data_IF_113294881854
#
_entry.id   IF_113294881854
#
_cell.length_a   1.000
_cell.length_b   1.000
_cell.length_c   1.000
_cell.angle_alpha   90.00
_cell.angle_beta   90.00
_cell.angle_gamma   90.00
#
_symmetry.space_group_name_H-M   'P 1'
#
loop_
_entity.id
_entity.type
_entity.pdbx_description
1 polymer ?
#
# COMPACT_ATOMS: atom_id res chain seq x y z
N UNK A 1 -10.57 0.02 19.22
CA UNK A 1 -8.97 1.08 19.79
C UNK A 1 -7.87 1.58 19.37
N UNK A 2 -7.52 2.31 18.84
CA UNK A 2 -6.03 2.30 18.34
C UNK A 2 -4.90 2.42 19.54
N UNK A 3 -4.38 1.33 19.80
CA UNK A 3 -3.28 1.81 21.03
C UNK A 3 -1.79 2.29 20.54
N UNK A 4 -1.70 2.18 19.22
CA UNK A 4 -0.38 2.67 18.82
C UNK A 4 -0.30 3.15 18.04
N UNK A 5 0.86 4.24 17.58
CA UNK A 5 1.00 5.39 16.89
C UNK A 5 2.48 4.77 15.99
N UNK A 6 1.94 4.56 14.67
CA UNK A 6 3.79 4.23 13.96
C UNK A 6 4.20 5.35 12.78
N UNK A 7 5.30 6.06 12.99
CA UNK A 7 5.98 6.59 12.08
C UNK A 7 6.86 5.89 11.06
N UNK A 8 6.47 6.22 9.61
CA UNK A 8 7.02 4.96 9.02
C UNK A 8 7.98 6.43 8.15
N UNK A 9 9.15 5.95 7.72
CA UNK A 9 10.73 6.82 7.20
C UNK A 9 10.62 6.14 6.00
N UNK A 10 10.67 6.57 4.78
CA UNK A 10 11.48 5.92 4.01
C UNK A 10 12.52 6.67 3.62
N UNK A 11 13.74 5.99 2.49
CA UNK A 11 14.84 6.42 2.58
C UNK A 11 15.60 5.72 1.67
N UNK A 12 16.52 6.35 1.05
CA UNK A 12 17.52 5.52 0.24
C UNK A 12 18.44 4.63 0.90
N UNK A 13 18.21 2.95 0.93
CA UNK A 13 19.38 2.42 2.01
C UNK A 13 20.52 2.16 1.03
N UNK A 14 20.45 2.39 -0.23
CA UNK A 14 21.54 1.82 -1.28
C UNK A 14 22.53 3.29 -1.32
N UNK A 15 22.36 4.19 -1.14
CA UNK A 15 23.23 5.11 -0.85
C UNK A 15 23.45 5.64 0.53
N UNK A 16 22.59 4.94 1.37
CA UNK A 16 23.33 4.71 3.13
C UNK A 16 24.66 3.74 3.27
N UNK A 17 24.12 2.74 2.66
CA UNK A 17 24.93 1.61 2.80
C UNK A 17 26.66 1.52 2.25
N UNK A 18 26.37 2.70 0.72
CA UNK A 18 27.72 2.92 0.15
C UNK A 18 28.64 3.95 0.99
N UNK A 19 27.47 5.10 1.54
CA UNK A 19 27.73 5.86 2.42
C UNK A 19 28.90 5.30 3.86
N UNK A 20 28.31 4.21 4.59
CA UNK A 20 28.16 3.09 5.52
C UNK A 20 29.79 2.55 5.23
N UNK A 21 29.96 1.79 3.99
CA UNK A 21 30.71 1.08 3.20
C UNK A 21 32.21 1.79 2.89
N UNK A 22 31.54 3.05 2.96
CA UNK A 22 32.82 4.33 2.33
C UNK A 22 33.46 4.62 3.68
N UNK A 23 32.88 4.54 4.93
CA UNK A 23 33.73 4.47 6.33
C UNK A 23 32.91 5.65 6.94
N UNK A 24 31.71 5.62 6.79
CA UNK A 24 31.12 7.14 7.29
C UNK A 24 29.92 7.15 7.79
N UNK A 25 29.33 7.44 9.28
CA UNK A 25 28.59 6.73 10.16
C UNK A 25 27.47 7.29 9.63
N UNK A 26 27.63 8.77 8.90
CA UNK A 26 26.84 9.46 8.95
C UNK A 26 26.65 10.43 7.40
N UNK A 27 25.50 10.67 7.02
CA UNK A 27 25.62 11.44 5.75
C UNK A 27 25.77 12.75 5.75
N UNK A 28 26.30 13.52 7.18
CA UNK A 28 26.89 15.14 7.23
C UNK A 28 28.04 14.79 7.18
N UNK A 29 29.09 13.75 8.16
CA UNK A 29 30.14 13.61 7.73
C UNK A 29 30.89 13.14 6.82
N UNK A 30 29.88 11.96 5.81
CA UNK A 30 30.54 12.30 4.32
C UNK A 30 30.52 13.36 3.33
N UNK A 31 29.71 13.99 3.29
CA UNK A 31 29.35 15.53 2.65
C UNK A 31 30.34 16.82 3.15
N UNK A 32 30.59 17.03 4.56
CA UNK A 32 31.55 17.22 5.21
C UNK A 32 33.11 17.22 4.87
N UNK A 33 33.14 15.48 4.44
CA UNK A 33 34.79 15.21 3.54
C UNK A 33 34.82 15.38 2.38
N UNK A 34 33.64 15.16 1.79
CA UNK A 34 33.50 15.04 -0.07
C UNK A 34 33.39 16.41 -0.92
N UNK A 35 33.18 17.58 0.34
CA UNK A 35 32.12 18.75 -0.17
C UNK A 35 31.02 18.51 -0.65
N UNK A 36 30.17 17.68 -0.49
CA UNK A 36 29.14 17.95 -1.26
C UNK A 36 28.12 18.25 -0.95
N UNK A 37 27.15 19.29 -0.72
CA UNK A 37 25.82 20.12 -0.34
C UNK A 37 25.17 18.97 0.43
N UNK A 38 25.29 18.93 1.57
CA UNK A 38 23.96 17.84 2.55
C UNK A 38 22.59 17.94 2.12
N UNK A 39 22.64 19.29 1.92
CA UNK A 39 20.95 19.33 1.74
C UNK A 39 20.33 18.70 0.59
N UNK A 40 21.71 18.74 -0.71
CA UNK A 40 21.33 18.13 -2.21
C UNK A 40 21.26 17.04 -1.97
N UNK A 41 22.33 16.27 -0.96
CA UNK A 41 22.11 14.74 -0.71
C UNK A 41 21.01 14.13 -0.51
N UNK A 42 20.78 15.02 0.78
CA UNK A 42 19.45 14.74 1.61
C UNK A 42 18.27 14.55 0.62
N UNK A 43 18.20 15.08 -0.46
CA UNK A 43 16.89 15.01 -1.41
C UNK A 43 16.67 13.54 -2.02
N UNK A 44 17.72 13.02 -2.06
CA UNK A 44 17.86 12.15 -2.73
C UNK A 44 17.88 10.78 -1.96
N UNK A 45 18.02 10.91 -0.69
CA UNK A 45 18.27 9.63 0.43
C UNK A 45 16.89 10.06 0.71
N UNK A 46 16.31 11.13 0.94
CA UNK A 46 14.47 11.31 0.94
C UNK A 46 13.68 11.29 -0.08
N UNK A 47 14.04 10.65 -1.26
CA UNK A 47 13.35 10.63 -2.54
C UNK A 47 12.74 12.16 -3.19
N UNK A 48 12.94 13.33 -2.43
CA UNK A 48 12.64 14.29 -2.44
C UNK A 48 12.82 14.86 -4.47
N UNK A 49 13.80 14.15 -5.09
CA UNK A 49 14.33 13.99 -6.37
C UNK A 49 14.55 13.13 -7.07
N UNK A 50 14.47 13.38 -7.93
CA UNK A 50 14.21 12.16 -8.81
C UNK A 50 15.87 12.17 -9.83
N UNK A 51 16.56 11.17 -9.52
CA UNK A 51 17.99 10.94 -10.32
C UNK A 51 18.01 10.85 -11.93
N UNK A 52 17.17 10.61 -12.37
CA UNK A 52 17.18 11.09 -13.64
C UNK A 52 16.53 12.28 -14.21
N UNK A 53 16.67 12.47 -15.15
CA UNK A 53 16.48 14.23 -15.86
C UNK A 53 15.02 14.26 -16.81
N UNK A 54 14.72 14.37 -17.35
CA UNK A 54 13.29 14.50 -18.50
C UNK A 54 14.04 14.05 -19.67
N UNK A 55 15.37 14.21 -19.60
CA UNK A 55 15.92 13.78 -20.92
C UNK A 55 16.22 12.38 -21.09
N UNK A 56 16.05 12.19 -20.00
CA UNK A 56 16.82 10.45 -19.34
C UNK A 56 18.82 10.40 -18.98
N UNK A 57 18.92 11.68 -19.07
CA UNK A 57 20.20 11.53 -18.50
C UNK A 57 20.19 11.26 -16.99
N UNK A 58 21.45 11.43 -16.28
CA UNK A 58 21.51 11.25 -14.71
C UNK A 58 21.76 12.37 -14.50
N UNK A 59 21.27 13.31 -13.40
CA UNK A 59 21.24 14.23 -12.59
C UNK A 59 23.16 14.70 -12.29
N UNK A 60 23.30 15.86 -12.27
CA UNK A 60 24.85 16.21 -11.58
C UNK A 60 24.71 15.93 -10.51
N UNK A 61 24.28 15.89 -9.67
CA UNK A 61 24.08 15.18 -8.73
C UNK A 61 24.39 14.09 -8.51
N UNK A 62 23.58 13.30 -8.84
CA UNK A 62 23.95 11.36 -9.04
C UNK A 62 25.09 11.30 -9.38
N UNK A 63 25.89 11.63 -10.58
CA UNK A 63 26.99 11.74 -10.98
C UNK A 63 28.11 11.83 -9.55
N UNK A 64 27.81 12.64 -8.91
CA UNK A 64 29.05 13.38 -7.98
C UNK A 64 28.95 12.22 -6.94
N UNK A 65 27.68 11.71 -6.73
CA UNK A 65 27.72 11.06 -5.58
C UNK A 65 28.15 9.76 -5.79
N UNK A 66 27.81 9.17 -6.93
CA UNK A 66 28.76 8.02 -7.52
C UNK A 66 29.89 8.17 -7.60
N UNK A 67 30.50 9.52 -7.97
CA UNK A 67 32.34 9.58 -8.50
C UNK A 67 33.01 9.79 -6.71
N UNK A 68 31.89 10.19 -5.29
CA UNK A 68 32.35 10.42 -4.46
C UNK A 68 32.51 9.20 -3.94
N UNK A 69 31.55 7.82 -4.25
CA UNK A 69 31.58 7.06 -3.63
C UNK A 69 31.76 5.63 -4.04
N UNK A 70 32.91 6.28 -5.29
CA UNK A 70 33.86 5.11 -6.21
C UNK A 70 32.72 4.12 -6.85
N UNK A 71 31.36 4.35 -6.72
CA UNK A 71 30.46 3.35 -7.58
C UNK A 71 29.80 4.04 -8.83
N UNK A 72 28.85 3.18 -9.29
CA UNK A 72 28.13 3.62 -10.62
C UNK A 72 26.91 4.18 -10.23
N UNK A 73 26.22 5.22 -10.93
CA UNK A 73 25.30 5.73 -10.55
C UNK A 73 23.67 4.30 -10.63
N UNK A 74 23.70 3.38 -10.90
CA UNK A 74 22.85 2.06 -11.05
C UNK A 74 23.34 1.56 -9.79
N UNK A 75 24.33 1.78 -8.94
CA UNK A 75 24.62 1.28 -7.54
C UNK A 75 24.21 1.84 -6.51
N UNK A 76 23.48 3.24 -6.81
CA UNK A 76 22.95 3.74 -5.66
C UNK A 76 21.36 3.82 -6.05
N UNK A 77 20.75 3.75 -7.17
CA UNK A 77 19.23 3.68 -7.56
C UNK A 77 19.31 2.56 -8.21
N UNK A 78 17.79 1.99 -7.89
CA UNK A 78 17.25 0.76 -8.76
C UNK A 78 16.40 1.36 -9.66
N UNK A 79 16.06 0.70 -10.60
CA UNK A 79 15.21 0.77 -11.89
C UNK A 79 13.70 1.54 -11.26
N UNK A 80 13.23 0.86 -10.26
CA UNK A 80 11.70 1.77 -9.48
C UNK A 80 12.42 2.97 -8.81
N UNK A 81 14.01 3.20 -8.55
CA UNK A 81 14.39 4.71 -7.53
C UNK A 81 14.58 5.81 -8.84
N UNK A 82 15.05 5.57 -9.84
CA UNK A 82 15.26 6.41 -11.14
C UNK A 82 14.48 7.24 -11.27
N UNK A 83 13.06 6.64 -11.28
CA UNK A 83 11.98 8.10 -11.67
C UNK A 83 10.94 8.75 -10.12
N UNK A 84 11.26 7.64 -8.97
CA UNK A 84 10.45 7.89 -7.94
C UNK A 84 10.84 9.59 -7.50
N UNK A 85 9.47 10.06 -7.34
CA UNK A 85 9.56 11.15 -6.22
C UNK A 85 8.63 11.20 -5.10
N UNK A 86 8.87 11.35 -4.54
CA UNK A 86 8.07 11.27 -3.24
C UNK A 86 7.73 13.33 -2.86
N UNK A 87 6.88 13.11 -2.15
CA UNK A 87 5.85 14.56 -1.81
C UNK A 87 6.55 14.59 -0.51
N UNK A 88 6.23 13.74 0.54
CA UNK A 88 6.48 13.29 2.00
C UNK A 88 7.31 12.20 1.75
N UNK A 89 8.41 11.80 2.15
CA UNK A 89 9.01 10.30 2.56
C UNK A 89 8.41 9.96 4.02
N UNK A 90 7.57 10.24 4.63
CA UNK A 90 7.22 10.13 6.08
C UNK A 90 5.63 9.84 6.19
N UNK A 91 5.19 9.15 7.02
CA UNK A 91 3.59 8.84 7.04
C UNK A 91 3.65 8.57 8.46
N UNK A 92 2.45 9.03 9.09
CA UNK A 92 2.14 8.43 10.32
C UNK A 92 0.80 7.76 10.20
N UNK A 93 0.35 6.45 11.09
CA UNK A 93 -1.03 5.98 11.30
C UNK A 93 -0.94 5.32 12.51
N UNK A 94 -2.33 5.30 12.98
CA UNK A 94 -2.71 4.34 14.31
C UNK A 94 -3.17 3.13 13.97
N UNK A 95 -2.45 2.48 14.41
CA UNK A 95 -2.87 0.56 14.31
C UNK A 95 -4.07 0.67 16.33
N UNK A 96 -4.28 -1.08 15.10
CA UNK A 96 -4.82 -1.86 17.07
C UNK A 96 -3.76 -2.65 16.80
N UNK A 97 -3.88 -3.35 18.53
CA UNK A 97 -2.31 -4.39 18.43
C UNK A 97 -2.44 -5.51 17.59
N UNK A 98 -3.93 -6.30 17.27
CA UNK A 98 -3.58 -6.80 16.20
C UNK A 98 -3.26 -6.33 14.91
N UNK A 99 -3.46 -5.07 14.69
CA UNK A 99 -3.03 -4.96 13.10
C UNK A 99 -1.70 -4.66 13.36
N UNK A 100 -0.87 -4.23 14.21
CA UNK A 100 0.97 -3.82 14.72
C UNK A 100 1.45 -5.65 14.63
N UNK A 101 0.82 -6.45 15.70
CA UNK A 101 1.72 -7.95 15.14
C UNK A 101 1.51 -8.39 14.05
N UNK A 102 0.34 -8.57 13.11
CA UNK A 102 0.43 -8.87 12.21
C UNK A 102 1.46 -8.36 10.86
N UNK A 103 1.44 -6.95 11.11
CA UNK A 103 2.51 -6.27 10.37
C UNK A 103 3.66 -6.27 10.51
N UNK A 104 4.44 -7.15 12.12
CA UNK A 104 5.51 -7.10 12.17
C UNK A 104 5.89 -8.86 12.13
N UNK A 105 5.04 -9.42 12.20
CA UNK A 105 5.46 -11.23 12.13
C UNK A 105 4.51 -11.89 11.13
N UNK A 106 4.23 -11.19 9.47
CA UNK A 106 3.55 -11.60 9.01
C UNK A 106 4.71 -11.47 8.03
N UNK A 107 5.05 -13.47 7.77
CA UNK A 107 5.48 -13.71 6.72
C UNK A 107 5.34 -13.41 5.21
N UNK A 108 6.32 -13.18 3.64
CA UNK A 108 5.98 -13.24 2.87
C UNK A 108 4.88 -14.10 2.40
N UNK A 109 4.66 -15.07 2.85
CA UNK A 109 4.20 -16.49 2.39
C UNK A 109 2.58 -15.98 3.03
N UNK A 110 2.89 -15.58 4.36
CA UNK A 110 1.64 -15.31 4.81
C UNK A 110 0.46 -14.30 4.81
N UNK A 111 1.22 -13.03 3.89
CA UNK A 111 1.02 -11.64 3.66
C UNK A 111 0.05 -12.16 1.83
N UNK A 112 0.84 -13.20 1.44
CA UNK A 112 0.27 -13.59 -0.07
C UNK A 112 -1.20 -14.71 0.33
N UNK A 113 -1.09 -15.39 1.54
CA UNK A 113 -2.50 -15.96 1.58
C UNK A 113 -3.45 -14.72 2.29
N UNK A 114 -2.88 -13.82 3.10
CA UNK A 114 -4.36 -13.08 3.44
C UNK A 114 -4.44 -12.19 2.24
N UNK A 115 -3.83 -11.79 1.40
CA UNK A 115 -4.16 -11.35 -0.25
C UNK A 115 -5.25 -12.06 -0.97
N UNK A 116 -4.65 -12.87 -0.76
CA UNK A 116 -5.61 -14.00 -1.76
C UNK A 116 -6.65 -14.60 -1.24
N UNK A 117 -7.32 -14.37 0.62
CA UNK A 117 -8.16 -14.82 1.23
C UNK A 117 -9.01 -13.22 0.79
N UNK A 118 -8.34 -11.95 0.93
CA UNK A 118 -8.70 -10.84 0.43
C UNK A 118 -9.82 -10.74 -0.58
N UNK A 119 -9.16 -11.37 -1.39
CA UNK A 119 -9.57 -10.95 -3.20
C UNK A 119 -10.66 -11.61 -3.03
N UNK A 120 -10.37 -13.33 -2.50
CA UNK A 120 -11.87 -14.22 -2.68
C UNK A 120 -12.87 -13.77 -1.73
N UNK A 121 -13.00 -13.41 -0.93
CA UNK A 121 -13.74 -12.49 -0.02
C UNK A 121 -14.41 -11.23 -0.74
N UNK A 122 -13.52 -10.52 -1.47
CA UNK A 122 -14.38 -9.62 -2.25
C UNK A 122 -15.19 -10.02 -3.46
N UNK A 123 -14.40 -11.10 -4.39
CA UNK A 123 -15.59 -11.64 -5.44
C UNK A 123 -16.75 -12.34 -4.99
N UNK A 124 -15.76 -12.68 -3.65
CA UNK A 124 -17.63 -13.29 -3.12
C UNK A 124 -18.96 -12.48 -2.86
N UNK A 125 -18.33 -11.33 -2.48
CA UNK A 125 -19.03 -10.15 -2.17
C UNK A 125 -19.69 -9.03 -3.47
N UNK A 126 -18.84 -9.39 -4.76
CA UNK A 126 -19.42 -8.78 -5.64
C UNK A 126 -21.11 -9.79 -6.30
N UNK A 127 -21.23 -10.96 -5.67
CA UNK A 127 -22.46 -11.95 -6.09
C UNK A 127 -23.61 -10.85 -5.38
N UNK A 128 -23.31 -9.77 -4.41
CA UNK A 128 -24.50 -9.77 -3.41
C UNK A 128 -24.99 -8.35 -4.61
N UNK A 129 -26.28 -7.94 -4.06
CA UNK A 129 -26.97 -6.19 -4.61
C UNK A 129 -25.98 -5.66 -3.90
N UNK A 130 -25.87 -3.97 -4.24
CA UNK A 130 -25.17 -2.92 -3.76
C UNK A 130 -25.59 -2.59 -2.61
N UNK A 131 -26.70 -2.57 -1.89
CA UNK A 131 -27.26 -2.75 -0.34
C UNK A 131 -26.61 -3.75 0.06
N UNK A 132 -26.75 -4.83 -0.62
CA UNK A 132 -26.88 -6.44 0.37
C UNK A 132 -25.16 -5.98 0.67
N UNK A 133 -24.19 -5.81 -0.10
CA UNK A 133 -22.22 -5.90 0.20
C UNK A 133 -22.55 -5.21 0.96
N UNK A 134 -22.88 -3.41 0.93
CA UNK A 134 -22.72 -2.36 1.86
C UNK A 134 -22.99 -2.87 3.06
N UNK A 135 -24.52 -3.85 3.29
CA UNK A 135 -24.87 -4.06 4.76
C UNK A 135 -23.43 -5.31 5.38
N UNK A 136 -23.15 -6.12 4.71
CA UNK A 136 -22.03 -6.81 5.12
C UNK A 136 -20.44 -5.86 4.94
N UNK A 137 -20.70 -4.77 4.50
CA UNK A 137 -19.26 -4.54 4.54
C UNK A 137 -19.36 -3.83 5.75
N UNK A 138 -20.11 -2.85 6.57
CA UNK A 138 -20.62 -2.37 7.52
C UNK A 138 -20.55 -3.12 9.03
N UNK A 139 -21.53 -4.44 8.61
CA UNK A 139 -21.69 -5.63 9.87
C UNK A 139 -20.33 -6.21 9.97
N UNK A 140 -19.93 -6.17 9.61
CA UNK A 140 -17.98 -7.00 9.24
C UNK A 140 -17.10 -6.03 9.09
N UNK A 141 -16.92 -5.06 9.16
CA UNK A 141 -16.05 -4.23 9.27
C UNK A 141 -14.72 -4.68 7.87
N UNK A 142 -15.21 -5.23 6.78
CA UNK A 142 -15.17 -5.56 5.65
C UNK A 142 -14.74 -4.30 4.98
N UNK A 143 -13.37 -4.04 4.14
CA UNK A 143 -13.03 -2.50 3.28
C UNK A 143 -12.99 -0.89 4.40
N UNK A 144 -13.19 -1.43 5.98
CA UNK A 144 -13.06 -0.40 6.65
C UNK A 144 -11.53 -0.32 7.36
N UNK A 145 -10.88 1.05 7.23
CA UNK A 145 -9.79 1.18 7.45
C UNK A 145 -9.54 0.80 8.91
N UNK A 146 -10.21 0.83 10.11
CA UNK A 146 -10.85 0.51 11.37
C UNK A 146 -11.26 -0.93 11.53
N UNK A 147 -11.49 -1.80 10.19
CA UNK A 147 -12.15 -2.78 10.66
C UNK A 147 -13.17 -3.29 11.67
N UNK A 148 -13.66 -1.93 11.98
CA UNK A 148 -14.83 -2.20 13.25
C UNK A 148 -16.39 -2.42 12.54
N UNK A 149 -16.48 -3.33 13.35
CA UNK A 149 -17.86 -4.32 13.21
C UNK A 149 -18.95 -3.37 13.63
N UNK A 150 -19.81 -2.93 12.63
CA UNK A 150 -21.35 -2.48 13.41
C UNK A 150 -22.48 -2.57 13.87
N UNK A 151 -23.18 -2.62 14.98
CA UNK A 151 -24.48 -3.50 15.56
C UNK A 151 -25.19 -3.15 14.42
N UNK A 152 -26.12 -4.24 14.41
CA UNK A 152 -27.27 -4.06 13.63
C UNK A 152 -27.99 -2.67 13.75
N UNK A 153 -28.28 -2.02 15.03
CA UNK A 153 -29.05 -0.82 15.54
C UNK A 153 -28.20 0.02 14.71
N UNK A 154 -26.49 0.51 14.76
CA UNK A 154 -25.98 1.41 13.67
C UNK A 154 -26.28 1.50 12.50
N UNK A 155 -26.35 0.21 11.55
CA UNK A 155 -26.31 0.11 10.42
C UNK A 155 -28.15 -0.19 9.97
N UNK A 156 -29.05 0.05 11.02
CA UNK A 156 -30.58 0.57 11.20
C UNK A 156 -30.41 1.09 10.80
N UNK A 157 -29.87 2.46 11.72
CA UNK A 157 -30.00 3.97 12.15
C UNK A 157 -29.16 4.67 10.21
N UNK A 158 -28.12 3.46 10.01
CA UNK A 158 -27.30 4.20 8.62
C UNK A 158 -28.34 4.27 7.24
N UNK A 159 -29.95 3.35 7.68
CA UNK A 159 -30.03 3.16 6.47
C UNK A 159 -31.56 3.44 6.31
N UNK A 160 -31.99 4.08 7.80
CA UNK A 160 -33.09 4.99 7.44
C UNK A 160 -33.96 3.45 7.56
N UNK A 161 -33.78 2.47 8.65
CA UNK A 161 -34.80 0.77 8.33
C UNK A 161 -34.71 0.09 9.79
N UNK A 162 -35.58 -0.37 10.13
CA UNK A 162 -35.68 -1.58 11.21
C UNK A 162 -34.69 -2.71 11.67
N UNK A 163 -33.97 -2.57 12.47
CA UNK A 163 -32.77 -3.67 13.11
C UNK A 163 -32.95 -5.01 12.70
N UNK A 164 -34.53 -5.70 12.22
CA UNK A 164 -34.96 -6.83 11.60
C UNK A 164 -34.81 -6.64 10.05
N UNK A 165 -34.87 -5.55 9.74
CA UNK A 165 -34.80 -5.36 8.45
C UNK A 165 -33.30 -6.04 7.92
N UNK A 166 -32.20 -5.15 8.63
CA UNK A 166 -31.14 -5.63 8.77
C UNK A 166 -30.80 -7.14 8.63
N UNK A 167 -31.35 -7.45 9.78
CA UNK A 167 -30.98 -8.57 10.51
C UNK A 167 -31.75 -9.93 9.10
N UNK A 168 -32.73 -9.20 8.10
CA UNK A 168 -33.06 -9.92 7.18
C UNK A 168 -32.72 -10.08 5.95
N UNK A 169 -31.40 -8.70 5.80
CA UNK A 169 -30.77 -8.57 4.12
C UNK A 169 -29.02 -9.51 4.63
N UNK A 170 -29.16 -9.68 6.37
CA UNK A 170 -27.63 -10.37 6.73
C UNK A 170 -28.20 -11.39 5.94
N UNK A 171 -28.83 -12.00 7.05
CA UNK A 171 -29.66 -13.72 6.59
C UNK A 171 -29.12 -14.23 5.20
N UNK A 172 -29.71 -13.07 4.43
CA UNK A 172 -30.63 -13.36 2.80
C UNK A 172 -28.81 -13.36 2.18
N UNK A 173 -28.13 -12.07 2.25
CA UNK A 173 -26.40 -12.46 1.74
C UNK A 173 -25.50 -13.58 2.30
N UNK A 174 -25.83 -13.89 3.99
CA UNK A 174 -25.36 -14.92 4.07
C UNK A 174 -25.54 -15.92 3.03
N UNK A 175 -26.44 -16.77 3.10
CA UNK A 175 -27.41 -17.83 2.28
C UNK A 175 -26.79 -17.60 0.57
N UNK A 176 -26.71 -16.28 0.32
CA UNK A 176 -25.69 -16.18 -1.30
C UNK A 176 -24.66 -16.56 -1.04
N UNK A 177 -23.78 -16.18 0.03
CA UNK A 177 -22.31 -16.30 0.05
C UNK A 177 -21.99 -17.47 0.12
N UNK A 178 -23.01 -18.24 1.04
CA UNK A 178 -22.55 -19.97 1.50
C UNK A 178 -23.16 -20.96 0.31
N UNK A 179 -24.27 -20.81 -0.48
CA UNK A 179 -24.02 -21.14 -1.89
C UNK A 179 -23.17 -21.31 -2.90
N UNK A 180 -22.72 -20.02 -3.15
CA UNK A 180 -21.69 -19.73 -3.91
C UNK A 180 -20.41 -20.31 -3.82
N UNK A 181 -20.21 -20.28 -2.29
CA UNK A 181 -18.72 -21.22 -1.53
C UNK A 181 -18.95 -22.62 -1.71
N UNK A 182 -20.15 -23.23 -1.98
CA UNK A 182 -19.86 -24.55 -2.17
C UNK A 182 -20.11 -25.27 -3.66
N UNK A 183 -20.65 -24.35 -4.70
CA UNK A 183 -20.13 -23.93 -5.51
C UNK A 183 -18.66 -24.03 -6.33
N UNK A 184 -17.92 -23.51 -5.42
CA UNK A 184 -16.59 -23.84 -6.32
C UNK A 184 -16.60 -22.17 -7.08
N UNK A 185 -17.56 -21.28 -7.55
CA UNK A 185 -18.11 -20.43 -8.18
C UNK A 185 -17.59 -19.08 -7.85
N UNK A 186 -16.45 -19.14 -7.03
CA UNK A 186 -15.73 -17.87 -6.69
C UNK A 186 -14.04 -18.01 -7.35
N UNK A 187 -13.58 -17.03 -7.76
CA UNK A 187 -11.95 -16.96 -8.81
C UNK A 187 -12.48 -17.14 -10.41
N UNK A 188 -13.76 -17.62 -10.98
CA UNK A 188 -14.17 -16.62 -12.10
C UNK A 188 -14.44 -15.75 -12.76
N UNK A 189 -13.12 -15.10 -12.87
CA UNK A 189 -12.93 -13.99 -13.70
C UNK A 189 -13.73 -14.02 -15.21
N UNK A 190 -15.35 -13.73 -14.92
CA UNK A 190 -15.87 -12.69 -16.28
C UNK A 190 -15.01 -12.35 -17.08
N UNK A 191 -14.68 -12.90 -18.15
CA UNK A 191 -14.01 -11.96 -19.15
C UNK A 191 -14.39 -10.78 -19.37
N UNK A 192 -13.66 -9.77 -19.01
CA UNK A 192 -13.69 -8.24 -19.43
C UNK A 192 -14.39 -8.09 -20.54
N UNK A 193 -15.28 -7.09 -20.57
CA UNK A 193 -15.55 -6.67 -22.60
C UNK A 193 -14.08 -6.43 -22.68
N UNK A 194 -13.84 -7.07 -23.92
CA UNK A 194 -13.08 -6.07 -24.76
C UNK A 194 -13.59 -5.07 -25.50
N UNK A 195 -12.64 -3.64 -25.60
CA UNK A 195 -13.26 -2.79 -25.74
C UNK A 195 -13.22 -2.83 -26.95
N UNK A 196 -14.53 -2.32 -27.70
CA UNK A 196 -15.10 -2.23 -28.89
C UNK A 196 -14.15 -1.04 -29.77
N UNK A 197 -13.45 -1.33 -31.00
CA UNK A 197 -12.63 -0.38 -31.51
C UNK A 197 -13.49 0.82 -31.79
N UNK A 198 -13.19 2.18 -31.93
CA UNK A 198 -13.91 3.27 -32.03
C UNK A 198 -14.29 3.22 -33.78
N UNK A 199 -15.84 3.40 -33.84
CA UNK A 199 -15.90 3.50 -34.82
C UNK A 199 -14.99 4.60 -35.87
N UNK A 200 -14.97 4.05 -37.21
CA UNK A 200 -13.81 5.34 -37.86
C UNK A 200 -14.68 6.02 -38.26
N UNK A 201 -14.82 7.34 -37.62
CA UNK A 201 -15.49 8.52 -38.54
C UNK A 201 -14.95 8.70 -39.77
#
# INVERSE_FOLDING_TARGET
MSDYRVNIKVKNNRILEAIEAAGYKTVGAFCSATGLHQTLVGCYVNFKKAPILQDGSWSSMALRLSDALLTTPDDLFSEAQKTLRLKTNQAEKEYSDVQMLDMINDTPEMLMIKHDATEAVHDLLDCLTPREKEVMELRFGINHPKGEDHTLQYVADHFDVSQERIRQIEIKALRKLGNKARLGEFGQKKPEPVPEPPLST
#
